data_IF_260158426253
#
_entry.id   IF_260158426253
#
_cell.length_a   1.000
_cell.length_b   1.000
_cell.length_c   1.000
_cell.angle_alpha   90.00
_cell.angle_beta   90.00
_cell.angle_gamma   90.00
#
_symmetry.space_group_name_H-M   'P 1'
#
loop_
_entity.id
_entity.type
_entity.pdbx_description
1 polymer ?
#
# COMPACT_ATOMS: atom_id res chain seq x y z
N UNK A 1 18.05 20.15 16.86
CA UNK A 1 18.44 20.24 15.63
C UNK A 1 17.80 19.16 14.53
N UNK A 2 16.56 19.09 14.40
CA UNK A 2 15.67 18.41 13.87
C UNK A 2 16.48 17.13 13.11
N UNK A 3 16.46 16.21 13.01
CA UNK A 3 17.25 15.24 12.11
C UNK A 3 16.07 15.20 10.96
N UNK A 4 16.58 15.30 9.53
CA UNK A 4 15.82 15.92 8.91
C UNK A 4 15.44 14.44 8.46
N UNK A 5 14.55 13.57 8.40
CA UNK A 5 13.75 12.44 7.71
C UNK A 5 13.71 11.60 6.58
N UNK A 6 14.38 10.52 6.53
CA UNK A 6 14.87 10.02 4.71
C UNK A 6 13.59 10.05 4.06
N UNK A 7 13.69 10.11 2.84
CA UNK A 7 12.46 9.76 1.95
C UNK A 7 11.60 8.57 2.18
N UNK A 8 12.49 8.02 2.09
CA UNK A 8 12.04 6.20 2.62
C UNK A 8 11.30 6.13 3.97
N UNK A 9 11.87 6.82 5.34
CA UNK A 9 10.92 7.02 6.46
C UNK A 9 9.65 7.48 6.12
N UNK A 10 9.43 9.37 5.43
CA UNK A 10 8.64 9.96 5.53
C UNK A 10 7.62 8.99 4.33
N UNK A 11 7.83 8.34 3.36
CA UNK A 11 6.97 7.82 2.84
C UNK A 11 6.45 7.12 3.75
N UNK A 12 7.14 5.99 4.74
CA UNK A 12 6.01 5.24 5.21
C UNK A 12 5.17 5.60 5.97
N UNK A 13 5.50 7.05 6.77
CA UNK A 13 5.19 7.65 7.56
C UNK A 13 3.69 8.35 6.90
N UNK A 14 3.49 8.77 5.97
CA UNK A 14 2.85 9.17 4.97
C UNK A 14 1.74 7.95 4.42
N UNK A 15 1.96 6.93 4.19
CA UNK A 15 1.32 5.53 4.04
C UNK A 15 0.44 5.43 5.32
N UNK A 16 1.46 5.19 6.48
CA UNK A 16 1.01 4.63 7.56
C UNK A 16 -0.50 6.19 7.83
N UNK A 17 -0.02 7.08 8.03
CA UNK A 17 -1.08 8.22 8.30
C UNK A 17 -2.34 7.84 7.75
N UNK A 18 -2.13 7.98 6.60
CA UNK A 18 -3.35 7.64 4.99
C UNK A 18 -4.44 6.13 5.38
N UNK A 19 -3.45 5.34 6.22
CA UNK A 19 -4.38 4.07 6.51
C UNK A 19 -5.10 4.19 7.63
N UNK A 20 -4.42 5.16 8.71
CA UNK A 20 -5.04 5.28 10.22
C UNK A 20 -6.22 5.54 9.99
N UNK A 21 -6.21 6.57 9.07
CA UNK A 21 -8.13 7.51 8.70
C UNK A 21 -8.87 6.24 8.82
N UNK A 22 -8.37 5.02 8.43
CA UNK A 22 -9.56 3.96 8.02
C UNK A 22 -10.39 3.98 9.39
N UNK A 23 -12.21 4.06 9.38
CA UNK A 23 -12.83 4.29 10.21
C UNK A 23 -13.09 2.80 10.47
N UNK A 24 -12.83 2.12 9.62
CA UNK A 24 -12.89 0.21 10.87
C UNK A 24 -12.14 -0.28 11.51
N UNK A 25 -12.21 -1.09 12.37
CA UNK A 25 -11.15 -1.84 13.07
C UNK A 25 -11.19 -3.07 13.06
N UNK A 26 -9.89 -2.74 13.70
CA UNK A 26 -9.51 -5.20 13.75
C UNK A 26 -8.79 -4.85 15.13
N UNK A 27 -9.27 -5.98 16.18
CA UNK A 27 -9.16 -6.06 17.66
C UNK A 27 -7.66 -6.68 17.59
N UNK A 28 -6.64 -6.28 17.56
CA UNK A 28 -5.00 -7.19 17.78
C UNK A 28 -4.40 -7.19 19.20
N UNK A 29 -3.56 -7.98 19.76
CA UNK A 29 -3.35 -8.27 21.12
C UNK A 29 -3.94 -6.98 22.12
N UNK A 30 -4.95 -7.12 22.22
CA UNK A 30 -5.94 -6.49 23.31
C UNK A 30 -6.21 -4.86 23.06
N UNK A 31 -5.39 -4.15 21.66
CA UNK A 31 -6.07 -3.36 21.08
C UNK A 31 -6.72 -3.15 19.82
N UNK A 32 -7.28 -1.92 19.57
CA UNK A 32 -8.17 -1.82 18.57
C UNK A 32 -7.50 -0.75 17.10
N UNK A 33 -7.06 -1.36 16.19
CA UNK A 33 -6.44 -0.26 15.04
C UNK A 33 -7.09 -0.35 13.94
N UNK A 34 -7.22 0.69 13.21
CA UNK A 34 -7.49 1.19 12.08
C UNK A 34 -7.08 -0.01 10.96
N UNK A 35 -7.97 -1.06 10.30
CA UNK A 35 -8.05 -2.20 9.92
C UNK A 35 -6.90 -2.44 8.73
N UNK A 36 -6.75 -1.35 7.51
CA UNK A 36 -5.93 -1.23 6.66
C UNK A 36 -4.41 -0.88 7.31
N UNK A 37 -4.10 0.15 8.54
CA UNK A 37 -3.35 0.31 9.28
C UNK A 37 -2.59 -1.21 9.67
N UNK A 38 -3.17 -2.25 9.94
CA UNK A 38 -2.86 -3.10 10.81
C UNK A 38 -2.18 -4.16 9.55
N UNK A 39 -3.22 -4.25 8.62
CA UNK A 39 -3.39 -5.42 7.36
C UNK A 39 -1.32 -4.52 6.88
N UNK A 40 -1.28 -3.10 6.34
CA UNK A 40 -0.05 -2.82 5.88
C UNK A 40 1.22 -3.12 6.98
N UNK A 41 1.28 -3.32 8.40
CA UNK A 41 1.86 -3.47 9.52
C UNK A 41 2.14 -5.29 9.06
N UNK A 42 1.41 -5.95 9.55
CA UNK A 42 1.52 -7.13 8.98
C UNK A 42 2.26 -7.99 7.67
N UNK A 43 1.75 -6.74 6.86
CA UNK A 43 2.70 -7.53 5.48
C UNK A 43 3.78 -6.93 5.11
N UNK A 44 4.04 -6.03 5.90
CA UNK A 44 5.43 -5.49 6.28
C UNK A 44 6.47 -6.31 6.83
N UNK A 45 5.97 -7.09 8.08
CA UNK A 45 6.76 -8.03 9.25
C UNK A 45 6.87 -8.93 8.07
N UNK A 46 5.88 -9.59 7.21
CA UNK A 46 5.72 -11.09 6.97
C UNK A 46 6.79 -10.46 5.45
N UNK A 47 7.24 -9.28 4.49
CA UNK A 47 8.15 -9.05 4.27
C UNK A 47 9.43 -8.96 4.50
N UNK A 48 9.78 -9.06 5.78
CA UNK A 48 11.11 -8.82 6.19
C UNK A 48 11.13 -10.12 6.40
N UNK A 49 10.65 -11.29 6.92
CA UNK A 49 10.51 -13.06 7.17
C UNK A 49 11.13 -13.41 5.89
N UNK A 50 10.14 -12.83 5.14
CA UNK A 50 10.52 -13.48 3.64
C UNK A 50 11.59 -13.14 2.52
N UNK A 51 11.95 -11.62 2.98
CA UNK A 51 12.97 -10.96 2.24
C UNK A 51 13.54 -9.71 2.77
N UNK A 52 14.35 -10.26 3.70
CA UNK A 52 14.56 -9.11 4.65
C UNK A 52 15.55 -7.87 3.98
N UNK A 53 16.37 -8.52 3.30
CA UNK A 53 16.93 -7.82 1.89
C UNK A 53 16.33 -7.37 1.06
N UNK A 54 15.32 -6.78 1.15
CA UNK A 54 14.18 -5.89 0.40
C UNK A 54 14.69 -4.59 -0.28
N UNK A 55 14.34 -4.17 -1.42
CA UNK A 55 14.84 -3.10 -1.45
C UNK A 55 13.51 -1.79 -0.87
N UNK A 56 14.11 -0.53 -1.19
CA UNK A 56 12.94 0.52 -0.60
C UNK A 56 11.43 0.47 -1.60
N UNK A 57 12.12 -0.10 -2.78
CA UNK A 57 10.40 0.13 -3.84
C UNK A 57 9.27 -1.01 -3.44
N UNK A 58 10.44 -2.54 -3.24
CA UNK A 58 9.44 -3.19 -2.51
C UNK A 58 8.94 -2.94 -1.29
N UNK A 59 9.64 -2.11 -0.12
CA UNK A 59 9.04 -2.15 0.97
C UNK A 59 7.84 -1.01 1.40
N UNK A 60 8.19 -0.63 0.12
CA UNK A 60 6.93 0.76 -0.32
C UNK A 60 5.89 0.28 -0.66
N UNK A 61 6.09 -0.68 -1.56
CA UNK A 61 4.89 -1.08 -2.15
C UNK A 61 3.87 -2.22 -1.19
N UNK A 62 4.73 -3.07 -0.42
CA UNK A 62 3.73 -3.89 0.28
C UNK A 62 3.12 -3.29 1.13
N UNK A 63 3.90 -2.03 1.46
CA UNK A 63 3.05 -1.09 2.72
C UNK A 63 1.91 -0.39 2.39
N UNK A 64 1.97 -0.01 0.85
CA UNK A 64 0.85 0.42 -0.09
C UNK A 64 -0.08 -0.21 -0.43
N UNK A 65 -0.01 -1.39 -0.45
CA UNK A 65 -0.48 -2.23 -0.81
C UNK A 65 -2.38 -2.38 -0.57
N UNK A 66 -2.47 -2.22 0.12
CA UNK A 66 -4.14 -1.50 1.11
C UNK A 66 -4.44 -0.41 0.83
N UNK A 67 -3.54 0.63 0.49
CA UNK A 67 -3.82 2.07 0.95
C UNK A 67 -4.70 2.35 0.62
N UNK A 68 -5.53 3.21 1.57
CA UNK A 68 -6.72 3.81 1.31
C UNK A 68 -8.38 2.74 0.67
N UNK A 69 -7.90 1.47 1.02
CA UNK A 69 -8.71 0.68 0.54
C UNK A 69 -10.25 1.08 0.84
N UNK A 70 -10.58 1.00 2.26
CA UNK A 70 -11.90 1.46 2.82
C UNK A 70 -12.96 2.51 2.17
N UNK A 71 -11.88 3.24 0.96
CA UNK A 71 -12.17 4.77 0.18
C UNK A 71 -13.50 4.02 -0.69
N UNK A 72 -12.64 2.51 -1.17
CA UNK A 72 -13.73 2.03 -2.03
C UNK A 72 -14.75 0.95 -1.91
N UNK A 73 -16.17 1.29 -1.71
CA UNK A 73 -16.36 0.03 -1.34
C UNK A 73 -16.92 -1.04 -1.78
N UNK A 74 -16.76 -2.18 -1.76
CA UNK A 74 -17.19 -3.46 -2.52
C UNK A 74 -18.59 -3.24 -3.08
N UNK A 75 -19.91 -2.92 -1.91
CA UNK A 75 -21.17 -2.82 -2.40
C UNK A 75 -21.18 -1.28 -3.55
N UNK A 76 -20.79 -0.59 -3.67
CA UNK A 76 -20.71 -0.21 -4.80
C UNK A 76 -21.09 -1.02 -6.51
N UNK A 77 -20.55 -1.85 -6.40
CA UNK A 77 -20.51 -2.57 -8.04
C UNK A 77 -21.25 -3.77 -7.56
N UNK A 78 -21.41 -4.08 -8.81
CA UNK A 78 -23.02 -5.75 -8.63
C UNK A 78 -22.08 -6.68 -8.03
N UNK A 79 -22.84 -7.54 -7.00
CA UNK A 79 -22.15 -8.53 -6.43
C UNK A 79 -22.23 -9.91 -7.05
N UNK A 80 -21.34 -9.76 -7.75
CA UNK A 80 -21.61 -11.18 -8.91
C UNK A 80 -19.79 -10.81 -9.26
N UNK A 81 -19.25 -11.69 -10.11
CA UNK A 81 -17.88 -12.19 -10.48
C UNK A 81 -17.36 -10.92 -11.06
N UNK A 82 -18.26 -10.87 -12.12
CA UNK A 82 -17.73 -9.66 -12.80
C UNK A 82 -17.73 -8.06 -12.39
N UNK A 83 -18.62 -7.86 -11.70
CA UNK A 83 -18.45 -6.36 -10.46
C UNK A 83 -17.62 -6.26 -9.56
N UNK A 84 -16.85 -7.71 -9.03
CA UNK A 84 -15.63 -7.83 -7.89
C UNK A 84 -14.85 -7.80 -8.72
N UNK A 85 -14.82 -8.20 -10.21
CA UNK A 85 -13.20 -8.14 -11.16
C UNK A 85 -12.96 -6.57 -11.55
N UNK A 86 -14.34 -6.12 -11.78
CA UNK A 86 -14.33 -4.36 -12.11
C UNK A 86 -13.65 -3.34 -10.34
N UNK A 87 -14.57 -3.82 -9.83
CA UNK A 87 -14.04 -3.01 -8.19
C UNK A 87 -12.47 -3.07 -7.95
N UNK A 88 -12.27 -4.73 -8.55
CA UNK A 88 -10.47 -4.75 -8.18
C UNK A 88 -9.71 -4.18 -8.53
N UNK A 89 -10.24 -3.57 -9.99
CA UNK A 89 -9.55 -3.58 -11.17
C UNK A 89 -9.29 -2.17 -10.94
N UNK A 90 -10.62 -1.08 -10.58
CA UNK A 90 -10.47 0.29 -10.15
C UNK A 90 -9.72 0.36 -8.66
N UNK A 91 -9.67 -0.31 -8.00
CA UNK A 91 -9.56 -0.29 -6.93
C UNK A 91 -7.50 -0.45 -7.21
N UNK A 92 -7.40 -1.16 -7.98
CA UNK A 92 -5.82 -0.81 -7.78
C UNK A 92 -5.03 0.42 -9.23
N UNK A 93 -6.36 0.86 -9.62
CA UNK A 93 -5.93 2.56 -9.95
C UNK A 93 -5.71 3.72 -8.92
N UNK A 94 -6.80 3.23 -7.84
CA UNK A 94 -6.91 4.69 -6.77
C UNK A 94 -5.98 4.07 -6.03
N UNK A 95 -5.40 3.17 -5.37
CA UNK A 95 -4.11 2.45 -4.47
C UNK A 95 -2.58 2.91 -5.41
N UNK A 96 -2.40 2.53 -6.07
CA UNK A 96 -1.21 2.74 -6.96
C UNK A 96 -1.10 4.22 -7.46
N UNK A 97 -2.40 4.79 -8.10
CA UNK A 97 -2.12 6.97 -7.55
C UNK A 97 -1.30 7.17 -6.38
N UNK A 98 -2.52 7.11 -5.38
CA UNK A 98 -2.18 7.31 -4.01
C UNK A 98 -0.65 6.89 -3.36
N UNK A 99 -0.48 5.65 -3.47
CA UNK A 99 1.14 5.82 -3.38
C UNK A 99 2.27 6.58 -4.08
N UNK A 100 2.10 6.56 -5.71
CA UNK A 100 2.78 7.26 -6.07
C UNK A 100 2.43 9.23 -5.44
N UNK A 101 1.56 9.56 -5.14
CA UNK A 101 1.20 10.74 -4.98
C UNK A 101 1.96 10.83 -3.39
N UNK A 102 1.61 10.40 -2.64
CA UNK A 102 2.39 9.87 -1.01
C UNK A 102 4.34 10.01 -1.67
N UNK A 103 4.44 9.27 -2.23
CA UNK A 103 5.97 9.18 -2.39
C UNK A 103 6.51 9.92 -3.07
N UNK A 104 6.13 11.01 -4.27
CA UNK A 104 6.50 12.44 -4.64
C UNK A 104 6.38 13.63 -3.37
N UNK A 105 5.32 13.39 -2.68
CA UNK A 105 4.74 14.13 -1.48
C UNK A 105 6.07 13.84 -0.22
N UNK A 106 6.81 12.78 -0.08
CA UNK A 106 8.14 12.73 0.45
C UNK A 106 9.24 12.99 0.04
N UNK A 107 9.42 13.16 -1.39
CA UNK A 107 10.47 13.60 -1.98
C UNK A 107 11.21 12.14 -2.74
N UNK A 108 10.67 11.33 -2.66
CA UNK A 108 11.23 10.23 -4.19
C UNK A 108 10.91 10.43 -5.44
N UNK A 109 12.47 10.12 -6.05
CA UNK A 109 12.52 10.08 -7.31
C UNK A 109 11.67 9.10 -8.19
N UNK A 110 11.00 9.32 -9.54
CA UNK A 110 10.32 9.17 -10.74
C UNK A 110 10.90 7.87 -10.65
N UNK A 111 11.61 7.26 -10.38
CA UNK A 111 12.25 5.55 -10.84
C UNK A 111 11.46 4.50 -9.06
N UNK A 112 11.96 5.26 -8.21
CA UNK A 112 11.39 4.12 -7.21
C UNK A 112 9.46 4.19 -7.20
N UNK A 113 9.29 5.58 -7.21
CA UNK A 113 7.63 5.66 -7.61
C UNK A 113 6.97 4.91 -8.61
N UNK A 114 7.59 4.90 -9.80
CA UNK A 114 7.23 4.15 -10.80
C UNK A 114 6.75 2.80 -10.14
N UNK A 115 7.87 2.07 -9.76
CA UNK A 115 8.30 0.48 -9.30
C UNK A 115 7.07 0.39 -8.55
N UNK A 116 6.68 1.40 -7.47
CA UNK A 116 5.90 1.01 -6.33
C UNK A 116 4.39 1.03 -7.26
N UNK A 117 4.04 2.06 -8.38
CA UNK A 117 2.87 2.10 -8.53
C UNK A 117 2.81 1.23 -9.50
N UNK A 118 3.64 0.35 -10.49
CA UNK A 118 2.80 -0.45 -11.07
C UNK A 118 2.64 -2.11 -10.28
N UNK A 119 3.62 -1.79 -9.46
CA UNK A 119 3.50 -3.57 -7.96
C UNK A 119 2.53 -2.99 -6.86
N UNK A 120 1.61 -2.26 -6.99
CA UNK A 120 0.53 -1.82 -6.06
C UNK A 120 -0.28 -1.92 -6.95
N UNK A 121 -0.14 -1.44 -8.61
CA UNK A 121 -1.75 -1.35 -9.47
C UNK A 121 -1.62 -3.44 -10.21
N UNK A 122 -1.01 -3.83 -9.59
CA UNK A 122 -0.53 -5.33 -9.83
C UNK A 122 -0.27 -5.68 -11.20
N UNK A 123 0.34 -4.46 -12.05
CA UNK A 123 0.77 -4.42 -13.58
C UNK A 123 1.99 -5.69 -13.80
N UNK A 124 1.55 -6.30 -14.71
CA UNK A 124 2.59 -7.20 -15.68
C UNK A 124 3.28 -8.43 -14.37
N UNK A 125 2.33 -9.10 -13.95
CA UNK A 125 2.16 -9.79 -12.99
C UNK A 125 2.84 -11.29 -13.15
N UNK A 126 3.02 -11.67 -14.28
CA UNK A 126 4.21 -12.50 -15.19
C UNK A 126 5.42 -12.16 -15.15
N UNK A 127 5.86 -11.30 -15.46
CA UNK A 127 6.77 -10.75 -15.71
C UNK A 127 7.67 -9.59 -15.19
N UNK A 128 7.06 -9.31 -14.07
CA UNK A 128 7.38 -7.93 -13.38
C UNK A 128 7.72 -8.36 -12.00
N UNK A 129 9.00 -9.02 -11.45
CA UNK A 129 9.26 -9.16 -10.00
C UNK A 129 8.85 -8.42 -8.82
N UNK A 130 8.40 -6.86 -8.91
CA UNK A 130 7.81 -6.38 -8.32
C UNK A 130 6.34 -6.74 -7.64
N UNK A 131 5.73 -7.50 -8.63
CA UNK A 131 4.26 -7.97 -8.45
C UNK A 131 4.55 -9.18 -8.03
N UNK A 132 5.48 -10.30 -8.03
CA UNK A 132 5.54 -11.76 -7.61
C UNK A 132 5.79 -12.14 -5.95
N UNK A 133 5.72 -10.78 -5.35
CA UNK A 133 6.23 -11.66 -3.76
C UNK A 133 4.67 -10.42 -2.97
#
# INVERSE_FOLDING_TARGET
>A
MSQQQSAFEQSMALIDAANSEDPNKETADGKDWPKELLYSQRMSDMLERYTPDADDAMKLAIRAQHIQRWKSRRDAYPMDRIGYLQWRKDLYKIQAQSAADLLAQAGYGEGVTDRVKQAVAKKGIRDNPDTQL
#
